data_IF_916439031920
#
_entry.id   IF_916439031920
#
_cell.length_a   1.000
_cell.length_b   1.000
_cell.length_c   1.000
_cell.angle_alpha   90.00
_cell.angle_beta   90.00
_cell.angle_gamma   90.00
#
_symmetry.space_group_name_H-M   'P 1'
#
loop_
_entity.id
_entity.type
_entity.pdbx_description
1 polymer ?
#
# COMPACT_ATOMS: atom_id res chain seq x y z
N UNK A 1 14.26 -7.74 -4.20
CA UNK A 1 13.77 -6.31 -4.11
C UNK A 1 12.78 -5.74 -3.57
N UNK A 2 12.31 -5.27 -3.23
CA UNK A 2 10.73 -5.08 -2.33
C UNK A 2 10.11 -3.85 -3.57
N UNK A 3 8.95 -4.09 -3.27
CA UNK A 3 7.84 -2.76 -3.96
C UNK A 3 6.58 -2.68 -3.00
N UNK A 4 6.51 -1.03 -2.76
CA UNK A 4 5.73 -1.00 -1.55
C UNK A 4 4.45 -0.39 -2.50
N UNK A 5 3.84 -0.90 -2.03
CA UNK A 5 2.12 0.06 -2.68
C UNK A 5 1.38 1.15 -1.59
N UNK A 6 1.35 2.35 -1.95
CA UNK A 6 0.74 3.64 -1.61
C UNK A 6 -0.94 3.76 -2.46
N UNK A 7 -1.72 4.23 -1.62
CA UNK A 7 -3.14 4.24 -2.27
C UNK A 7 -4.10 5.67 -1.48
N UNK A 8 -4.35 6.39 -2.30
CA UNK A 8 -5.06 7.28 -1.74
C UNK A 8 -6.43 7.38 -2.24
N UNK A 9 -7.93 7.32 -1.10
CA UNK A 9 -9.01 7.30 -1.89
C UNK A 9 -10.00 7.91 -1.71
N UNK A 10 -11.25 8.34 -2.17
CA UNK A 10 -12.12 9.17 -2.86
C UNK A 10 -13.55 8.78 -2.02
N UNK A 11 -14.68 8.72 -1.27
CA UNK A 11 -15.40 7.95 -0.74
C UNK A 11 -16.50 8.27 -1.67
N UNK A 12 -17.66 7.79 -1.56
CA UNK A 12 -18.68 7.89 -2.22
C UNK A 12 -19.49 9.33 -1.28
N UNK A 13 -19.97 10.58 -1.28
CA UNK A 13 -20.55 11.41 -0.92
C UNK A 13 -21.90 11.51 -1.47
N UNK A 14 -23.00 10.27 -0.56
CA UNK A 14 -24.30 11.24 -0.81
C UNK A 14 -24.10 12.38 -0.16
N UNK A 15 -25.79 12.58 -0.87
CA UNK A 15 -26.22 13.60 0.13
C UNK A 15 -26.98 13.66 1.74
N UNK A 16 -26.17 13.43 2.54
CA UNK A 16 -26.36 13.88 4.14
C UNK A 16 -27.50 14.50 4.54
N UNK A 17 -28.59 13.55 5.66
CA UNK A 17 -29.60 14.16 5.98
C UNK A 17 -28.54 15.75 7.00
N UNK A 18 -29.77 16.97 6.59
CA UNK A 18 -29.19 17.92 7.51
C UNK A 18 -30.39 17.65 8.75
N UNK A 19 -28.89 18.27 9.63
CA UNK A 19 -29.94 18.05 10.67
C UNK A 19 -28.34 18.68 11.48
N UNK A 20 -28.18 19.48 12.04
CA UNK A 20 -29.32 20.90 12.61
C UNK A 20 -28.70 21.15 14.12
N UNK A 21 -28.09 22.35 14.62
CA UNK A 21 -27.61 23.47 15.48
C UNK A 21 -28.00 22.51 16.82
N UNK A 22 -26.78 22.58 17.83
CA UNK A 22 -26.26 23.46 18.74
C UNK A 22 -24.90 23.17 19.39
N UNK A 23 -24.59 24.49 19.73
CA UNK A 23 -23.25 25.01 20.48
C UNK A 23 -23.81 24.44 21.69
N UNK A 24 -22.78 24.64 23.08
CA UNK A 24 -22.84 25.46 24.04
C UNK A 24 -21.23 25.82 24.22
N UNK A 25 -21.41 26.82 24.11
CA UNK A 25 -19.88 27.64 25.32
C UNK A 25 -20.52 27.52 26.74
N UNK A 26 -19.40 26.80 27.63
CA UNK A 26 -19.23 27.10 28.61
C UNK A 26 -17.53 27.40 29.25
N UNK A 27 -17.74 28.19 29.73
CA UNK A 27 -16.15 29.06 30.23
C UNK A 27 -16.17 28.21 32.08
N UNK A 28 -15.38 28.92 32.24
CA UNK A 28 -14.63 28.82 33.79
C UNK A 28 -13.55 27.89 34.03
N UNK A 29 -12.31 28.00 34.50
CA UNK A 29 -11.93 28.94 35.82
C UNK A 29 -10.46 28.88 35.46
N UNK A 30 -9.72 30.01 35.80
CA UNK A 30 -8.53 29.89 36.01
C UNK A 30 -8.35 29.41 37.58
N UNK A 31 -6.92 28.42 37.87
CA UNK A 31 -6.83 28.43 39.31
C UNK A 31 -5.05 27.68 38.40
N UNK A 32 -4.52 28.84 39.62
CA UNK A 32 -2.96 28.46 39.88
C UNK A 32 -2.59 27.25 40.94
N UNK A 33 -1.03 26.88 40.46
CA UNK A 33 -0.20 26.71 41.57
C UNK A 33 0.27 25.15 42.03
N UNK A 34 1.24 24.61 41.84
CA UNK A 34 1.91 23.28 42.34
C UNK A 34 2.53 22.13 41.29
N UNK A 35 3.65 22.62 41.42
CA UNK A 35 4.54 21.39 41.03
C UNK A 35 5.05 21.03 42.54
N UNK A 36 5.40 19.59 43.05
CA UNK A 36 6.27 18.95 41.81
C UNK A 36 5.51 17.39 42.90
N UNK A 37 6.15 16.30 41.53
CA UNK A 37 7.12 15.02 42.11
C UNK A 37 6.48 14.08 41.52
N UNK A 38 7.41 13.01 40.63
CA UNK A 38 7.22 11.42 40.16
C UNK A 38 6.18 10.99 40.06
N UNK A 39 5.92 10.75 38.43
CA UNK A 39 5.92 9.38 38.00
C UNK A 39 5.73 9.04 36.24
N UNK A 40 6.58 8.77 36.27
CA UNK A 40 6.69 7.47 34.77
C UNK A 40 5.59 8.02 33.59
N UNK A 41 6.99 8.44 32.37
CA UNK A 41 6.55 8.78 31.18
C UNK A 41 6.49 6.93 30.82
N UNK A 42 5.18 6.03 30.59
CA UNK A 42 5.51 5.64 29.65
C UNK A 42 5.00 6.48 27.68
N UNK A 43 6.09 6.14 27.36
CA UNK A 43 6.15 6.95 25.95
C UNK A 43 5.00 6.10 25.31
N UNK A 44 3.62 6.34 25.32
CA UNK A 44 2.19 5.74 24.60
C UNK A 44 2.56 6.94 23.47
N UNK A 45 3.28 6.74 22.50
CA UNK A 45 3.04 7.36 21.52
C UNK A 45 3.74 7.04 20.20
N UNK A 46 3.00 5.78 19.53
CA UNK A 46 2.16 6.50 18.95
C UNK A 46 0.96 4.79 18.98
N UNK A 47 -0.39 5.36 18.92
CA UNK A 47 -1.24 5.08 18.16
C UNK A 47 -1.29 4.79 16.67
N UNK A 48 -0.90 3.91 15.83
CA UNK A 48 -1.06 3.29 14.86
C UNK A 48 -2.45 3.04 14.45
N UNK A 49 -3.32 4.22 14.62
CA UNK A 49 -4.97 3.80 14.50
C UNK A 49 -5.23 5.18 13.59
N UNK A 50 -4.53 5.13 12.35
CA UNK A 50 -5.01 5.45 11.09
C UNK A 50 -5.29 4.24 10.15
N UNK A 51 -6.06 3.34 10.67
CA UNK A 51 -7.00 2.38 9.33
C UNK A 51 -7.45 3.32 8.81
N UNK A 52 -6.88 3.96 7.91
CA UNK A 52 -8.05 4.99 6.51
C UNK A 52 -8.42 3.57 5.91
N UNK A 53 -9.23 3.83 5.06
CA UNK A 53 -9.59 3.47 3.61
C UNK A 53 -8.84 2.84 2.73
N UNK A 54 -6.88 3.82 2.76
CA UNK A 54 -6.40 3.09 1.57
C UNK A 54 -5.81 2.27 1.79
N UNK A 55 -5.34 1.85 3.73
CA UNK A 55 -5.08 0.23 4.04
C UNK A 55 -6.17 -0.49 3.80
N UNK A 56 -7.31 -0.18 3.62
CA UNK A 56 -8.73 -1.30 3.44
C UNK A 56 -8.45 -2.24 2.03
N UNK A 57 -8.11 -1.13 1.00
CA UNK A 57 -7.67 -1.14 -0.49
C UNK A 57 -7.07 -2.04 -0.32
N UNK A 58 -5.50 -1.88 0.08
CA UNK A 58 -4.49 -2.24 -0.14
C UNK A 58 -4.78 -4.04 0.34
N UNK A 59 -5.37 -3.92 1.74
CA UNK A 59 -5.80 -5.16 1.96
C UNK A 59 -6.42 -5.70 1.00
N UNK A 60 -7.72 -5.65 1.06
CA UNK A 60 -8.80 -5.96 0.15
C UNK A 60 -7.57 -6.49 -1.65
N UNK A 61 -7.10 -5.93 -2.28
CA UNK A 61 -6.45 -6.07 -3.04
C UNK A 61 -5.22 -6.79 -2.83
N UNK A 62 -4.71 -7.25 -1.36
CA UNK A 62 -3.87 -8.32 -1.36
C UNK A 62 -4.50 -9.83 -0.99
N UNK A 63 -5.60 -9.70 -0.62
CA UNK A 63 -6.59 -10.89 -0.41
C UNK A 63 -6.81 -11.12 -1.63
N UNK A 64 -7.77 -10.91 -2.94
CA UNK A 64 -8.42 -11.19 -3.75
C UNK A 64 -7.38 -11.23 -4.99
N UNK A 65 -5.94 -10.80 -4.78
CA UNK A 65 -5.01 -10.93 -5.99
C UNK A 65 -3.67 -11.43 -5.45
N UNK A 66 -3.27 -11.95 -4.12
CA UNK A 66 -2.61 -12.57 -4.00
C UNK A 66 -2.62 -14.71 -3.10
N UNK A 67 -3.92 -14.26 -2.56
CA UNK A 67 -4.56 -15.59 -2.19
C UNK A 67 -5.59 -16.37 -2.93
N UNK A 68 -5.92 -16.30 -4.01
CA UNK A 68 -6.89 -16.34 -5.30
C UNK A 68 -5.66 -17.25 -5.90
N UNK A 69 -4.53 -17.47 -5.93
CA UNK A 69 -4.07 -18.48 -7.06
C UNK A 69 -3.93 -19.76 -6.99
N UNK A 70 -5.04 -20.68 -7.30
CA UNK A 70 -5.19 -22.23 -7.36
C UNK A 70 -3.56 -21.89 -8.53
N UNK A 71 -2.69 -22.89 -8.18
CA UNK A 71 -1.49 -23.27 -9.31
C UNK A 71 -1.89 -24.31 -10.19
N UNK A 72 -3.30 -25.03 -9.71
CA UNK A 72 -3.91 -25.88 -10.86
C UNK A 72 -4.64 -25.18 -12.02
N UNK A 73 -4.67 -24.25 -11.89
CA UNK A 73 -6.13 -23.07 -12.72
C UNK A 73 -5.31 -21.53 -12.69
N UNK A 74 -4.59 -21.57 -14.39
CA UNK A 74 -3.59 -20.38 -14.92
C UNK A 74 -4.74 -19.52 -15.06
N UNK A 75 -5.76 -19.80 -15.74
CA UNK A 75 -6.77 -18.71 -16.24
C UNK A 75 -7.51 -17.95 -15.21
N UNK A 76 -7.10 -18.37 -13.50
CA UNK A 76 -7.23 -17.40 -12.57
C UNK A 76 -6.19 -16.95 -11.94
N UNK A 77 -5.28 -16.64 -12.87
CA UNK A 77 -3.46 -15.91 -12.20
C UNK A 77 -4.15 -14.35 -12.76
N UNK A 78 -3.65 -13.58 -11.61
CA UNK A 78 -3.86 -11.97 -11.63
C UNK A 78 -3.47 -11.54 -13.07
N UNK A 79 -3.34 -10.47 -13.92
CA UNK A 79 -2.63 -10.33 -14.72
C UNK A 79 -1.25 -9.23 -14.41
N UNK A 80 -1.78 -9.07 -12.92
CA UNK A 80 -0.24 -8.50 -12.56
C UNK A 80 0.69 -9.62 -12.00
N UNK A 81 0.28 -10.08 -11.90
CA UNK A 81 1.29 -11.43 -11.21
C UNK A 81 1.70 -12.09 -12.28
N UNK A 82 0.99 -12.00 -13.48
CA UNK A 82 1.00 -12.44 -15.13
C UNK A 82 2.43 -12.11 -15.26
N UNK A 83 2.35 -10.43 -15.63
CA UNK A 83 3.39 -9.19 -16.10
C UNK A 83 4.19 -9.72 -15.09
N UNK A 84 4.70 -9.51 -13.40
CA UNK A 84 5.20 -10.08 -13.05
C UNK A 84 6.65 -11.29 -13.31
N UNK A 85 5.86 -11.98 -13.23
CA UNK A 85 6.33 -13.71 -13.69
C UNK A 85 6.87 -13.84 -14.90
N UNK A 86 5.52 -13.31 -15.98
CA UNK A 86 5.52 -14.06 -17.39
C UNK A 86 6.69 -13.01 -17.87
N UNK A 87 6.22 -11.68 -18.13
CA UNK A 87 6.94 -10.39 -18.87
C UNK A 87 7.49 -10.09 -18.11
N UNK A 88 7.84 -9.80 -16.81
CA UNK A 88 9.16 -9.26 -16.14
C UNK A 88 9.99 -10.54 -15.25
N UNK A 89 9.90 -11.64 -15.58
CA UNK A 89 10.26 -12.85 -15.35
C UNK A 89 10.93 -12.48 -13.63
N UNK A 90 10.31 -12.13 -13.09
CA UNK A 90 10.94 -11.82 -11.64
C UNK A 90 9.65 -12.86 -10.99
N UNK A 91 10.31 -13.36 -9.65
CA UNK A 91 9.88 -14.20 -8.79
C UNK A 91 8.83 -13.81 -7.68
N UNK A 92 7.81 -13.78 -7.16
CA UNK A 92 7.29 -13.16 -6.50
C UNK A 92 7.91 -14.25 -4.77
N UNK A 93 8.50 -13.77 -3.93
CA UNK A 93 8.93 -14.51 -2.63
C UNK A 93 7.82 -14.14 -1.52
N UNK A 94 7.30 -13.59 -1.46
CA UNK A 94 6.56 -12.94 -0.39
C UNK A 94 5.48 -11.67 -0.15
N UNK A 95 4.78 -11.45 0.15
CA UNK A 95 3.79 -10.49 0.27
C UNK A 95 3.32 -10.33 1.69
N UNK A 96 3.07 -8.92 2.21
CA UNK A 96 2.30 -8.70 3.92
C UNK A 96 1.07 -7.71 3.22
N UNK A 97 0.44 -7.81 4.49
CA UNK A 97 -0.53 -7.07 4.31
C UNK A 97 -0.46 -6.12 5.45
N UNK A 98 -1.53 -5.11 4.89
CA UNK A 98 -1.52 -3.94 5.99
C UNK A 98 -1.09 -2.70 4.81
N UNK A 99 0.27 -2.97 4.43
CA UNK A 99 0.76 -2.28 3.13
C UNK A 99 0.85 -3.03 2.26
N UNK A 100 0.37 -3.03 1.24
CA UNK A 100 0.83 -4.28 0.41
C UNK A 100 2.38 -3.88 0.02
N UNK A 101 3.23 -4.75 0.04
CA UNK A 101 4.52 -5.21 0.19
C UNK A 101 4.76 -6.63 -0.63
N UNK A 102 5.17 -6.25 -2.02
CA UNK A 102 5.15 -7.51 -2.52
C UNK A 102 7.05 -7.76 -3.11
N UNK A 103 7.76 -9.24 -2.70
CA UNK A 103 9.20 -9.26 -2.58
C UNK A 103 9.32 -9.88 -3.99
N UNK A 104 10.49 -9.60 -4.40
CA UNK A 104 10.71 -9.86 -5.61
C UNK A 104 12.19 -10.43 -5.77
N UNK A 105 12.44 -11.77 -6.63
CA UNK A 105 13.42 -11.92 -6.72
C UNK A 105 13.93 -12.20 -8.28
N UNK A 106 15.28 -11.39 -8.90
CA UNK A 106 15.42 -11.08 -10.12
C UNK A 106 16.46 -12.37 -10.14
N UNK A 107 16.54 -12.43 -12.11
CA UNK A 107 17.63 -14.10 -12.07
C UNK A 107 18.80 -13.27 -12.88
N UNK A 108 18.64 -12.06 -13.30
CA UNK A 108 19.54 -11.24 -13.78
C UNK A 108 19.65 -9.61 -13.86
N UNK A 109 20.61 -9.28 -14.10
CA UNK A 109 20.65 -7.31 -14.15
C UNK A 109 20.22 -7.02 -14.89
N UNK A 110 19.98 -7.82 -16.38
CA UNK A 110 19.10 -7.14 -17.14
C UNK A 110 17.56 -7.22 -16.44
N UNK A 111 17.19 -8.29 -15.93
CA UNK A 111 15.80 -8.19 -15.52
C UNK A 111 15.92 -7.14 -14.33
N UNK A 112 16.39 -7.02 -13.84
CA UNK A 112 16.39 -6.08 -12.36
C UNK A 112 16.40 -4.37 -13.28
N UNK A 113 17.68 -4.37 -14.00
CA UNK A 113 17.36 -2.79 -14.88
C UNK A 113 16.06 -3.13 -15.42
N UNK A 114 15.66 -3.60 -16.47
CA UNK A 114 13.83 -3.90 -16.88
C UNK A 114 13.26 -3.52 -15.95
N UNK A 115 13.03 -3.98 -14.88
CA UNK A 115 11.69 -3.56 -14.12
C UNK A 115 11.95 -2.20 -13.44
N UNK A 116 12.92 -2.05 -13.10
CA UNK A 116 13.58 -0.58 -12.58
C UNK A 116 13.23 0.87 -13.59
N UNK A 117 13.32 0.28 -14.39
CA UNK A 117 12.83 1.22 -15.90
C UNK A 117 11.50 1.53 -16.18
N UNK A 118 10.67 0.40 -16.10
CA UNK A 118 9.39 0.30 -15.86
C UNK A 118 8.94 1.00 -14.75
N UNK A 119 9.43 1.18 -13.55
CA UNK A 119 8.92 1.79 -12.79
C UNK A 119 9.55 3.49 -12.61
N UNK A 120 10.36 3.35 -13.07
CA UNK A 120 10.90 4.47 -13.44
C UNK A 120 9.69 5.65 -14.82
N UNK A 121 9.43 4.33 -15.40
CA UNK A 121 8.84 5.20 -16.55
C UNK A 121 7.04 5.33 -15.72
N UNK A 122 6.63 4.91 -14.90
CA UNK A 122 5.31 5.10 -14.37
C UNK A 122 4.53 3.48 -14.47
N UNK A 123 4.86 3.11 -15.99
CA UNK A 123 3.91 1.91 -15.77
C UNK A 123 3.81 0.67 -15.42
N UNK A 124 5.31 0.52 -14.13
CA UNK A 124 4.53 -0.27 -12.67
C UNK A 124 3.12 0.33 -12.32
N UNK A 125 3.40 1.30 -12.04
CA UNK A 125 2.03 2.55 -11.45
C UNK A 125 0.66 1.89 -12.00
N UNK A 126 1.11 1.94 -13.31
CA UNK A 126 -0.58 1.86 -14.59
C UNK A 126 -0.80 0.36 -14.45
N UNK A 127 0.41 -0.92 -14.78
CA UNK A 127 -0.01 -2.06 -14.56
C UNK A 127 -0.50 -2.02 -13.17
N UNK A 128 0.06 -1.54 -11.69
CA UNK A 128 -0.81 -1.81 -10.90
C UNK A 128 -2.36 -1.53 -10.43
N UNK A 129 -2.79 -0.15 -10.87
CA UNK A 129 -3.76 0.29 -10.88
C UNK A 129 -4.73 -0.07 -11.77
N UNK A 130 -4.16 -0.81 -12.64
CA UNK A 130 -4.81 -1.26 -13.71
C UNK A 130 -5.97 -3.21 -12.98
N UNK A 131 -4.50 -3.64 -12.85
CA UNK A 131 -5.19 -4.90 -12.19
C UNK A 131 -5.41 -5.09 -10.70
N UNK A 132 -4.86 -4.35 -9.62
CA UNK A 132 -5.46 -4.31 -8.26
C UNK A 132 -6.06 -3.23 -7.94
N UNK A 133 -6.66 -2.14 -8.52
CA UNK A 133 -8.08 -1.67 -8.68
C UNK A 133 -8.93 -1.87 -9.80
N UNK A 134 -9.98 -2.72 -9.49
CA UNK A 134 -11.36 -3.28 -10.19
C UNK A 134 -12.34 -2.79 -9.50
N UNK A 135 -13.37 -2.53 -10.55
CA UNK A 135 -14.39 -1.39 -10.36
C UNK A 135 -15.52 -2.63 -8.89
N UNK A 136 -14.62 -3.83 -8.71
CA UNK A 136 -15.23 -4.46 -7.71
C UNK A 136 -14.92 -4.09 -6.59
N UNK A 137 -13.49 -3.83 -6.23
CA UNK A 137 -12.85 -2.97 -5.30
C UNK A 137 -13.29 -1.88 -4.86
N UNK A 138 -13.41 -1.33 -5.87
CA UNK A 138 -14.32 -0.04 -5.29
C UNK A 138 -16.00 0.02 -4.87
N UNK A 139 -16.42 -0.56 -5.71
CA UNK A 139 -17.79 -1.02 -5.11
C UNK A 139 -18.25 -2.14 -4.17
N UNK A 140 -16.83 -2.82 -3.18
CA UNK A 140 -17.15 -3.85 -2.32
C UNK A 140 -16.52 -2.68 -0.90
N UNK A 141 -16.21 -1.87 -1.51
CA UNK A 141 -15.43 -0.20 -0.33
C UNK A 141 -16.03 0.64 -0.39
N UNK A 142 -17.00 0.86 -0.93
CA UNK A 142 -18.00 2.35 -1.18
C UNK A 142 -17.14 3.28 -2.01
N UNK A 143 -16.07 3.15 -3.00
CA UNK A 143 -15.13 4.00 -3.23
C UNK A 143 -15.59 4.42 -4.48
N UNK A 144 -15.11 6.15 -5.22
CA UNK A 144 -15.68 6.31 -6.27
C UNK A 144 -14.12 5.98 -7.38
N UNK A 145 -13.39 6.57 -6.20
CA UNK A 145 -11.66 6.12 -7.34
C UNK A 145 -10.85 6.07 -5.98
N UNK A 146 -9.90 5.36 -6.41
CA UNK A 146 -8.78 5.05 -5.79
C UNK A 146 -7.44 5.29 -6.86
N UNK A 147 -6.51 6.18 -6.28
CA UNK A 147 -5.33 6.00 -6.95
C UNK A 147 -4.33 5.28 -6.50
N UNK A 148 -3.81 4.36 -7.13
CA UNK A 148 -2.71 3.38 -6.42
C UNK A 148 -1.12 3.84 -6.67
N UNK A 149 -0.35 3.75 -6.13
CA UNK A 149 0.74 4.30 -6.33
C UNK A 149 1.61 3.01 -5.60
N UNK A 150 3.27 2.74 -6.68
CA UNK A 150 4.33 2.01 -6.46
C UNK A 150 5.52 2.20 -6.10
N UNK A 151 6.41 2.00 -5.05
CA UNK A 151 7.32 2.37 -4.92
C UNK A 151 8.70 1.45 -4.70
N UNK A 152 9.64 1.24 -5.29
CA UNK A 152 10.88 0.55 -5.39
C UNK A 152 11.77 1.65 -4.38
N UNK A 153 12.34 1.58 -3.61
CA UNK A 153 13.20 2.19 -3.10
C UNK A 153 14.57 2.06 -3.95
N UNK A 154 15.11 3.14 -4.00
CA UNK A 154 16.66 3.33 -4.87
C UNK A 154 17.17 2.39 -4.39
N UNK A 155 17.41 2.90 -2.86
CA UNK A 155 18.36 1.91 -2.23
C UNK A 155 18.42 0.45 -2.23
N UNK A 156 17.18 -0.09 -2.35
CA UNK A 156 17.31 -1.47 -2.64
C UNK A 156 17.53 -2.10 -4.08
N UNK A 157 16.92 -1.20 -4.99
CA UNK A 157 17.83 -1.34 -6.21
C UNK A 157 19.62 -1.36 -6.43
N UNK A 158 19.76 -0.36 -5.94
CA UNK A 158 21.15 -0.18 -6.06
C UNK A 158 22.04 -1.43 -5.01
N UNK A 159 21.62 -1.82 -4.92
CA UNK A 159 22.13 -2.62 -3.33
C UNK A 159 21.93 -4.09 -4.58
N UNK A 160 20.46 -4.43 -4.80
CA UNK A 160 20.63 -5.63 -5.92
C UNK A 160 21.26 -5.15 -6.96
N UNK A 161 21.80 -3.92 -7.39
CA UNK A 161 22.46 -3.79 -8.94
C UNK A 161 23.60 -4.10 -8.71
N UNK A 162 24.50 -3.95 -7.12
CA UNK A 162 25.72 -4.14 -6.58
C UNK A 162 26.28 -5.66 -6.43
N UNK A 163 25.42 -6.37 -6.33
CA UNK A 163 25.20 -7.61 -6.09
C UNK A 163 25.64 -8.35 -7.31
N UNK A 164 24.71 -8.00 -7.92
CA UNK A 164 24.96 -8.64 -9.71
C UNK A 164 26.36 -8.10 -10.40
N UNK A 165 26.62 -6.82 -9.81
CA UNK A 165 28.12 -5.99 -10.61
C UNK A 165 29.48 -6.91 -9.68
N UNK A 166 29.52 -7.58 -8.68
CA UNK A 166 30.48 -8.20 -7.65
C UNK A 166 30.14 -9.68 -8.30
N UNK A 167 29.03 -9.90 -7.88
CA UNK A 167 29.04 -11.56 -8.52
C UNK A 167 27.98 -11.65 -10.09
N UNK A 168 28.95 -11.37 -11.04
CA UNK A 168 28.40 -11.51 -12.49
C UNK A 168 27.87 -13.30 -13.01
#
# INVERSE_FOLDING_TARGET
LFFKFGSTARPFSGPGPGGGSSDPVLALQEGEAGLPDAALVPTTSQAEATGGFGTEVLNLAAFKYLQTVDPTRPEDFNAFVYYLEKVRKVLIVDTKSGSLIITVECSSLEILDGLWDDYCAGFLNEMAQKFLVTEDVLTELGLIEVKLTTTIPEEEYRACQEYFLQYP
#
